data_IF_793981750960
#
_entry.id   IF_793981750960
#
_cell.length_a   1.000
_cell.length_b   1.000
_cell.length_c   1.000
_cell.angle_alpha   90.00
_cell.angle_beta   90.00
_cell.angle_gamma   90.00
#
_symmetry.space_group_name_H-M   'P 1'
#
loop_
_entity.id
_entity.type
_entity.pdbx_description
1 polymer ?
#
# COMPACT_ATOMS: atom_id res chain seq x y z
N UNK A 1 -5.63 15.10 16.55
CA UNK A 1 -5.05 14.26 15.61
C UNK A 1 -5.79 14.96 14.37
N UNK A 2 -5.28 15.83 13.52
CA UNK A 2 -6.05 16.46 12.21
C UNK A 2 -5.96 15.37 11.39
N UNK A 3 -7.12 14.44 11.06
CA UNK A 3 -6.90 13.94 9.72
C UNK A 3 -6.72 15.36 8.47
N UNK A 4 -5.77 15.48 7.54
CA UNK A 4 -4.83 15.75 6.95
C UNK A 4 -5.82 15.27 5.45
N UNK A 5 -7.06 15.35 4.89
CA UNK A 5 -7.12 15.03 3.70
C UNK A 5 -6.78 15.21 2.43
N UNK A 6 -5.93 14.55 2.35
CA UNK A 6 -4.49 14.80 0.69
C UNK A 6 -5.78 15.29 -0.48
N UNK A 7 -6.90 14.91 -0.20
CA UNK A 7 -7.73 14.83 -1.91
C UNK A 7 -8.52 16.36 -1.70
N UNK A 8 -8.18 17.00 0.07
CA UNK A 8 -9.32 18.64 -0.10
C UNK A 8 -7.55 19.05 -0.63
N UNK A 9 -6.11 19.09 0.00
CA UNK A 9 -5.60 20.01 -0.37
C UNK A 9 -5.02 19.45 -1.87
N UNK A 10 -5.01 18.74 -2.56
CA UNK A 10 -5.30 18.41 -4.08
C UNK A 10 -6.38 19.46 -4.98
N UNK A 11 -7.30 19.76 -4.46
CA UNK A 11 -8.46 20.26 -4.97
C UNK A 11 -7.86 21.73 -4.74
N UNK A 12 -7.45 22.19 -3.60
CA UNK A 12 -6.96 23.82 -3.25
C UNK A 12 -5.45 24.23 -4.17
N UNK A 13 -4.68 22.86 -4.34
CA UNK A 13 -3.74 23.11 -5.23
C UNK A 13 -4.39 23.04 -6.89
N UNK A 14 -5.15 22.34 -7.24
CA UNK A 14 -5.79 22.53 -8.75
C UNK A 14 -6.41 23.84 -9.10
N UNK A 15 -7.21 24.14 -8.00
CA UNK A 15 -7.95 25.82 -8.20
C UNK A 15 -6.58 26.90 -8.25
N UNK A 16 -6.07 26.69 -7.29
CA UNK A 16 -4.86 27.92 -7.51
C UNK A 16 -4.08 27.96 -8.49
N UNK A 17 -3.48 26.32 -8.91
CA UNK A 17 -2.79 26.51 -10.33
C UNK A 17 -3.54 26.48 -11.78
N UNK A 18 -5.12 26.78 -11.83
CA UNK A 18 -5.85 26.62 -12.94
C UNK A 18 -6.55 28.12 -12.69
N UNK A 19 -6.05 28.74 -12.28
CA UNK A 19 -6.15 30.38 -12.58
C UNK A 19 -4.95 30.72 -12.76
N UNK A 20 -3.65 30.44 -12.59
CA UNK A 20 -2.46 31.00 -13.05
C UNK A 20 -1.95 30.23 -14.48
N UNK A 21 -2.05 28.83 -14.73
CA UNK A 21 -1.79 28.34 -15.78
C UNK A 21 -3.04 28.01 -16.95
N UNK A 22 -3.13 27.60 -18.07
CA UNK A 22 -4.05 27.45 -18.87
C UNK A 22 -4.15 25.60 -18.67
N UNK A 23 -2.55 25.08 -18.45
CA UNK A 23 -2.66 23.84 -18.72
C UNK A 23 -2.11 23.25 -17.29
N UNK A 24 -2.67 22.15 -16.70
CA UNK A 24 -2.27 21.78 -15.43
C UNK A 24 -2.78 20.13 -15.69
N UNK A 25 -0.87 19.49 -15.08
CA UNK A 25 -0.66 17.77 -14.93
C UNK A 25 -0.88 17.62 -13.86
N UNK A 26 -1.24 16.77 -12.91
CA UNK A 26 -1.08 16.05 -11.68
C UNK A 26 -0.95 14.68 -11.84
N UNK A 27 0.40 14.72 -12.00
CA UNK A 27 1.13 13.53 -11.96
C UNK A 27 1.21 12.09 -10.47
N UNK A 28 1.46 11.29 -10.30
CA UNK A 28 1.81 10.28 -9.30
C UNK A 28 0.86 8.79 -9.37
N UNK A 29 1.39 7.95 -8.02
CA UNK A 29 1.08 7.09 -7.67
C UNK A 29 -0.36 7.36 -6.36
N UNK A 30 -1.30 7.58 -7.28
CA UNK A 30 -2.83 7.87 -6.29
C UNK A 30 -2.99 6.89 -5.75
N UNK A 31 -2.73 5.24 -5.67
CA UNK A 31 -3.35 4.09 -5.28
C UNK A 31 -4.63 4.37 -5.61
N UNK A 32 -4.82 4.40 -6.40
CA UNK A 32 -6.46 4.76 -6.59
C UNK A 32 -7.13 3.85 -7.68
N UNK A 33 -8.07 2.74 -7.42
CA UNK A 33 -8.42 2.04 -8.27
C UNK A 33 -9.73 2.57 -8.88
N UNK A 34 -10.14 3.20 -10.18
CA UNK A 34 -11.00 3.62 -10.13
C UNK A 34 -12.03 2.92 -11.31
N UNK A 35 -11.51 1.37 -11.65
CA UNK A 35 -12.67 0.80 -12.16
C UNK A 35 -13.55 1.32 -13.79
N UNK A 36 -14.53 0.80 -13.74
CA UNK A 36 -14.82 2.05 -15.01
C UNK A 36 -15.84 3.14 -14.95
N UNK A 37 -15.39 3.84 -13.33
CA UNK A 37 -16.12 4.72 -12.68
C UNK A 37 -15.62 6.18 -13.55
N UNK A 38 -16.91 7.08 -13.77
CA UNK A 38 -16.44 8.48 -14.53
C UNK A 38 -16.06 9.18 -14.09
N UNK A 39 -14.88 9.90 -14.29
CA UNK A 39 -14.03 11.65 -13.73
C UNK A 39 -15.04 12.30 -14.56
N UNK A 40 -16.02 12.29 -14.96
CA UNK A 40 -17.02 13.52 -15.20
C UNK A 40 -17.89 13.24 -15.62
N UNK A 41 -19.10 14.10 -15.49
CA UNK A 41 -20.40 14.44 -15.07
C UNK A 41 -21.20 13.69 -16.47
N UNK A 42 -22.04 12.47 -16.07
CA UNK A 42 -22.62 12.59 -17.41
C UNK A 42 -24.27 13.19 -17.37
N UNK A 43 -24.22 13.54 -18.89
CA UNK A 43 -25.48 14.56 -19.39
C UNK A 43 -25.14 15.84 -18.32
N UNK A 44 -23.86 16.15 -18.49
CA UNK A 44 -23.59 17.33 -18.47
C UNK A 44 -23.79 18.58 -19.14
N UNK A 45 -24.90 18.40 -19.83
CA UNK A 45 -25.56 19.65 -21.02
C UNK A 45 -26.84 20.36 -20.00
N UNK A 46 -26.75 21.63 -19.88
CA UNK A 46 -27.78 22.50 -19.37
C UNK A 46 -28.77 22.81 -20.60
N UNK A 47 -29.95 23.25 -20.49
CA UNK A 47 -30.71 23.63 -21.76
C UNK A 47 -31.06 25.29 -22.19
N UNK A 48 -30.58 25.20 -23.20
CA UNK A 48 -29.93 26.51 -23.65
C UNK A 48 -31.01 27.85 -23.67
N UNK A 49 -31.54 28.10 -22.70
CA UNK A 49 -31.82 30.27 -23.17
C UNK A 49 -31.77 30.57 -21.71
N UNK A 50 -32.40 29.84 -20.25
CA UNK A 50 -31.38 30.09 -19.26
C UNK A 50 -29.73 30.17 -18.81
N UNK A 51 -29.24 29.23 -19.69
CA UNK A 51 -27.74 29.10 -19.49
C UNK A 51 -26.92 29.83 -20.65
N UNK A 52 -27.40 30.62 -21.65
CA UNK A 52 -26.60 31.69 -22.41
C UNK A 52 -26.85 33.05 -21.97
N UNK A 53 -27.53 33.05 -20.98
CA UNK A 53 -27.61 34.61 -20.19
C UNK A 53 -26.79 34.63 -19.41
N UNK A 54 -26.27 33.99 -18.69
CA UNK A 54 -25.41 33.21 -17.22
C UNK A 54 -23.86 32.87 -17.30
N UNK A 55 -23.64 32.46 -18.75
CA UNK A 55 -22.42 31.89 -19.35
C UNK A 55 -21.40 32.64 -18.94
N UNK A 56 -21.41 34.08 -19.32
CA UNK A 56 -20.59 35.10 -19.16
C UNK A 56 -19.97 34.93 -17.50
N UNK A 57 -21.19 34.76 -16.57
CA UNK A 57 -20.78 35.04 -14.91
C UNK A 57 -20.33 34.02 -14.54
N UNK A 58 -20.49 32.55 -14.96
CA UNK A 58 -20.25 31.62 -14.05
C UNK A 58 -18.83 30.72 -14.46
N UNK A 59 -18.43 31.05 -16.15
CA UNK A 59 -17.46 30.65 -17.31
C UNK A 59 -17.17 29.17 -16.66
N UNK A 60 -18.67 28.61 -17.23
CA UNK A 60 -19.22 26.77 -16.94
C UNK A 60 -18.81 26.26 -17.92
N UNK A 61 -18.25 25.41 -17.87
CA UNK A 61 -17.49 24.43 -19.17
C UNK A 61 -17.75 22.91 -18.97
N UNK A 62 -19.11 22.70 -19.71
CA UNK A 62 -19.93 21.31 -19.72
C UNK A 62 -19.23 20.30 -19.84
N UNK A 63 -18.61 18.96 -19.53
CA UNK A 63 -18.39 17.76 -19.64
C UNK A 63 -19.22 17.68 -20.85
N UNK A 64 -18.07 17.23 -21.92
CA UNK A 64 -18.51 16.20 -23.54
C UNK A 64 -18.14 15.08 -22.55
N UNK A 65 -18.57 13.82 -23.27
CA UNK A 65 -18.36 12.30 -23.11
C UNK A 65 -17.12 12.29 -23.57
N UNK A 66 -15.86 12.21 -22.76
CA UNK A 66 -14.61 12.19 -23.39
C UNK A 66 -14.67 10.64 -23.52
N UNK A 67 -13.23 10.08 -24.45
CA UNK A 67 -13.53 9.00 -25.06
C UNK A 67 -13.24 7.47 -23.92
N UNK A 68 -13.95 6.50 -23.99
CA UNK A 68 -14.02 5.62 -23.12
C UNK A 68 -12.71 5.07 -22.58
N UNK A 69 -12.52 4.78 -21.36
CA UNK A 69 -11.40 4.44 -20.59
C UNK A 69 -11.22 2.75 -20.31
N UNK A 70 -10.00 2.42 -20.79
CA UNK A 70 -9.72 0.81 -20.32
C UNK A 70 -9.05 1.39 -19.38
N UNK A 71 -9.40 0.20 -18.45
CA UNK A 71 -9.02 -0.05 -17.33
C UNK A 71 -9.45 -1.11 -16.44
N UNK A 72 -8.28 -2.30 -16.37
CA UNK A 72 -7.84 -3.57 -16.20
C UNK A 72 -8.42 -4.19 -14.57
N UNK A 73 -8.59 -2.98 -13.72
CA UNK A 73 -9.34 -2.56 -12.05
C UNK A 73 -10.73 -2.93 -12.39
N UNK A 74 -11.10 -3.99 -11.75
CA UNK A 74 -12.14 -5.03 -11.41
C UNK A 74 -13.26 -4.50 -10.02
N UNK A 75 -13.07 -3.44 -9.54
CA UNK A 75 -13.35 -2.53 -8.75
C UNK A 75 -12.75 -1.46 -8.42
N UNK A 76 -13.33 -0.34 -7.39
CA UNK A 76 -13.46 1.13 -6.91
C UNK A 76 -13.44 0.19 -5.50
N UNK A 77 -11.82 1.15 -5.25
CA UNK A 77 -11.43 1.70 -3.57
C UNK A 77 -11.96 3.38 -3.01
N UNK A 78 -11.96 3.17 -1.66
CA UNK A 78 -11.97 5.11 -1.49
C UNK A 78 -11.29 5.88 -1.85
N UNK A 79 -10.18 5.59 -2.12
CA UNK A 79 -8.90 6.72 -3.17
C UNK A 79 -9.37 6.93 -4.15
N UNK A 80 -9.99 5.72 -5.09
CA UNK A 80 -10.68 5.45 -6.50
C UNK A 80 -12.05 6.98 -6.26
N UNK A 81 -12.79 6.14 -5.05
CA UNK A 81 -14.12 7.79 -5.49
C UNK A 81 -13.23 9.00 -5.10
N UNK A 82 -12.57 8.80 -4.18
CA UNK A 82 -11.74 10.15 -4.08
C UNK A 82 -11.83 10.83 -5.65
N UNK A 83 -10.65 10.25 -5.91
CA UNK A 83 -9.88 10.89 -7.29
C UNK A 83 -10.90 11.18 -8.37
N UNK A 84 -11.88 10.17 -8.67
CA UNK A 84 -13.29 10.18 -9.86
C UNK A 84 -13.87 11.98 -9.30
N UNK A 85 -14.06 11.99 -7.76
CA UNK A 85 -14.78 13.43 -7.30
C UNK A 85 -13.81 14.42 -7.78
N UNK A 86 -12.55 14.13 -7.27
CA UNK A 86 -11.80 15.56 -7.42
C UNK A 86 -12.11 15.62 -8.81
N UNK A 87 -12.05 14.85 -9.82
CA UNK A 87 -12.09 15.09 -11.48
C UNK A 87 -13.49 15.71 -11.46
N UNK A 88 -14.35 14.90 -11.26
CA UNK A 88 -15.87 15.34 -11.31
C UNK A 88 -16.01 17.53 -10.83
N UNK A 89 -15.04 17.13 -9.80
CA UNK A 89 -15.30 18.77 -9.12
C UNK A 89 -14.43 20.10 -10.31
N UNK A 90 -13.40 19.11 -10.28
CA UNK A 90 -12.07 20.58 -10.94
C UNK A 90 -12.11 20.61 -12.83
N UNK A 91 -13.09 19.47 -13.13
CA UNK A 91 -12.76 19.43 -14.44
C UNK A 91 -11.73 18.66 -14.75
N UNK A 92 -11.27 17.89 -14.09
CA UNK A 92 -9.60 16.65 -14.79
C UNK A 92 -10.33 15.82 -14.78
N UNK A 93 -8.97 15.29 -15.76
CA UNK A 93 -9.76 13.72 -16.65
C UNK A 93 -8.14 13.07 -16.41
N UNK A 94 -8.48 11.64 -16.20
CA UNK A 94 -7.91 10.38 -16.21
C UNK A 94 -7.19 10.28 -17.73
N UNK A 95 -6.37 10.56 -18.27
CA UNK A 95 -6.03 9.84 -19.03
C UNK A 95 -5.64 8.67 -19.23
N UNK A 96 -5.18 8.40 -18.60
CA UNK A 96 -4.84 6.50 -18.95
C UNK A 96 -5.65 5.56 -19.01
N UNK A 97 -5.52 5.03 -19.91
CA UNK A 97 -6.50 4.23 -20.45
C UNK A 97 -6.98 4.63 -21.72
N UNK A 98 -7.05 5.80 -21.99
CA UNK A 98 -7.83 6.90 -23.27
C UNK A 98 -6.73 6.70 -24.34
N UNK A 99 -5.76 6.09 -24.49
CA UNK A 99 -4.48 6.15 -25.32
C UNK A 99 -5.24 5.29 -26.57
N UNK A 100 -5.38 6.23 -28.04
CA UNK A 100 -5.95 4.95 -29.33
C UNK A 100 -5.60 3.42 -29.06
N UNK A 101 -3.83 3.68 -29.05
CA UNK A 101 -3.19 2.24 -28.96
C UNK A 101 -3.30 1.19 -27.47
N UNK A 102 -3.76 2.04 -26.78
CA UNK A 102 -4.48 1.27 -25.28
C UNK A 102 -3.40 1.27 -24.37
N UNK A 103 -3.39 0.07 -23.93
CA UNK A 103 -2.35 -0.01 -22.14
C UNK A 103 -1.11 0.07 -23.23
N UNK A 104 -0.13 -0.21 -24.23
CA UNK A 104 0.55 -0.25 -24.17
C UNK A 104 1.40 0.82 -24.08
N UNK A 105 0.49 2.29 -24.10
CA UNK A 105 1.34 3.27 -24.50
C UNK A 105 0.40 4.39 -23.30
N UNK A 106 -0.68 3.89 -22.41
CA UNK A 106 -1.24 4.34 -21.09
C UNK A 106 -0.83 4.14 -20.42
N UNK A 107 0.51 3.63 -19.79
CA UNK A 107 1.39 3.84 -18.71
C UNK A 107 2.43 4.34 -19.09
N UNK A 108 2.67 5.65 -18.98
CA UNK A 108 4.40 6.69 -19.03
C UNK A 108 4.81 6.11 -17.86
N UNK A 109 5.35 4.43 -18.09
CA UNK A 109 6.07 3.86 -17.44
C UNK A 109 7.72 4.62 -17.66
N UNK A 110 7.98 5.76 -17.36
CA UNK A 110 9.51 6.58 -16.48
C UNK A 110 9.90 5.75 -15.46
N UNK A 111 10.46 4.70 -15.94
CA UNK A 111 11.17 3.80 -14.62
C UNK A 111 10.21 3.37 -13.49
N UNK A 112 9.01 2.81 -13.75
CA UNK A 112 7.72 2.52 -13.26
C UNK A 112 7.71 3.42 -11.51
N UNK A 113 7.65 4.83 -11.80
CA UNK A 113 7.50 5.96 -10.38
C UNK A 113 6.06 6.21 -11.02
N UNK A 114 5.60 6.32 -11.92
CA UNK A 114 4.04 7.20 -12.29
C UNK A 114 2.98 6.17 -12.89
N UNK A 115 2.41 6.28 -11.60
CA UNK A 115 1.00 5.25 -12.15
C UNK A 115 -0.36 5.94 -12.65
N UNK A 116 -0.16 7.06 -12.37
CA UNK A 116 -1.44 8.22 -12.84
C UNK A 116 -1.42 9.11 -13.37
N UNK A 117 -2.48 9.62 -14.70
CA UNK A 117 -1.53 11.00 -14.84
C UNK A 117 -3.02 11.83 -14.93
N UNK A 118 -3.36 12.48 -14.28
CA UNK A 118 -4.49 13.18 -14.31
C UNK A 118 -4.60 14.78 -15.07
N UNK A 119 -5.55 15.15 -15.71
CA UNK A 119 -4.97 16.34 -16.74
C UNK A 119 -6.12 17.58 -16.42
N UNK A 120 -5.60 18.98 -16.31
CA UNK A 120 -6.77 19.75 -16.89
C UNK A 120 -6.74 20.22 -18.08
N UNK A 121 -8.08 20.10 -18.82
CA UNK A 121 -8.50 20.40 -20.00
C UNK A 121 -8.38 19.20 -21.20
N UNK A 122 -8.97 17.87 -20.80
CA UNK A 122 -8.72 17.08 -21.68
C UNK A 122 -9.69 17.90 -22.83
N UNK A 123 -9.05 17.74 -24.22
CA UNK A 123 -9.46 17.75 -25.41
C UNK A 123 -10.61 16.86 -26.10
N UNK A 124 -12.07 17.23 -26.27
CA UNK A 124 -13.15 16.53 -26.80
C UNK A 124 -12.59 15.13 -27.28
N UNK A 125 -11.88 15.57 -28.35
CA UNK A 125 -11.57 14.67 -29.96
C UNK A 125 -10.26 13.37 -28.83
N UNK A 126 -10.47 11.95 -29.60
CA UNK A 126 -9.78 11.43 -29.22
C UNK A 126 -7.99 11.59 -29.99
N UNK A 127 -8.26 12.12 -31.45
CA UNK A 127 -7.04 12.77 -31.66
C UNK A 127 -6.04 14.06 -30.81
N UNK A 128 -7.13 13.98 -30.21
CA UNK A 128 -6.61 15.55 -29.16
C UNK A 128 -5.72 14.81 -27.77
N UNK A 129 -6.80 13.83 -27.42
CA UNK A 129 -6.02 13.44 -26.30
C UNK A 129 -4.84 13.00 -26.58
N UNK A 130 -4.62 11.97 -27.98
CA UNK A 130 -3.69 11.41 -28.44
C UNK A 130 -2.38 12.21 -28.40
N UNK A 131 -3.07 13.73 -29.39
CA UNK A 131 -1.80 14.40 -29.38
C UNK A 131 -0.83 14.79 -28.43
N UNK A 132 -1.67 15.27 -27.27
CA UNK A 132 -1.37 15.31 -25.91
C UNK A 132 -0.43 14.63 -24.99
N UNK A 133 -1.21 13.20 -25.06
CA UNK A 133 0.00 12.50 -24.68
C UNK A 133 1.25 12.00 -24.82
N UNK A 134 1.25 11.74 -26.56
CA UNK A 134 2.62 11.92 -27.37
C UNK A 134 3.16 13.15 -27.31
N UNK A 135 2.65 14.37 -27.51
CA UNK A 135 3.52 15.60 -26.99
C UNK A 135 4.00 15.62 -25.19
N UNK A 136 3.94 15.48 -24.57
CA UNK A 136 3.91 15.40 -23.15
C UNK A 136 5.12 14.22 -22.75
N UNK A 137 4.31 12.91 -23.41
CA UNK A 137 5.72 12.29 -22.96
C UNK A 137 6.59 12.17 -23.68
N UNK A 138 6.95 12.86 -24.83
CA UNK A 138 8.20 13.48 -25.65
C UNK A 138 9.10 14.04 -25.00
N UNK A 139 7.75 15.30 -24.80
CA UNK A 139 8.78 16.31 -23.32
C UNK A 139 9.63 15.75 -22.40
N UNK A 140 8.86 15.02 -21.98
CA UNK A 140 8.96 14.91 -20.52
C UNK A 140 10.22 13.72 -20.67
N UNK A 141 10.09 12.89 -21.82
CA UNK A 141 11.14 11.76 -21.90
C UNK A 141 12.83 12.92 -22.52
N UNK A 142 12.55 14.07 -22.68
CA UNK A 142 13.77 14.53 -23.31
C UNK A 142 14.19 15.30 -21.98
N UNK A 143 13.26 16.21 -21.41
CA UNK A 143 13.76 16.55 -19.75
C UNK A 143 14.60 15.39 -19.30
N UNK A 144 13.82 14.43 -18.87
CA UNK A 144 13.90 13.42 -17.79
C UNK A 144 14.89 12.28 -17.92
N UNK A 145 15.15 11.98 -19.47
CA UNK A 145 16.38 10.75 -19.68
C UNK A 145 17.21 10.70 -19.69
N UNK A 146 17.95 12.09 -19.46
CA UNK A 146 19.14 12.29 -19.45
C UNK A 146 19.59 11.60 -17.92
N UNK A 147 18.59 12.23 -16.64
CA UNK A 147 19.12 11.68 -15.51
C UNK A 147 18.92 10.28 -15.53
N UNK A 148 18.48 9.48 -15.97
CA UNK A 148 17.91 8.19 -16.06
C UNK A 148 18.60 7.47 -17.35
N UNK A 149 19.39 7.83 -17.34
CA UNK A 149 20.47 6.85 -18.38
C UNK A 149 21.70 6.80 -17.70
N UNK A 150 21.63 5.12 -17.32
CA UNK A 150 22.52 4.22 -16.44
C UNK A 150 23.68 4.23 -17.55
N UNK A 151 24.46 4.67 -16.73
CA UNK A 151 26.11 5.09 -17.79
C UNK A 151 26.46 3.39 -17.44
N UNK A 152 25.76 2.72 -18.59
CA UNK A 152 26.51 1.26 -18.32
C UNK A 152 27.77 1.75 -19.78
N UNK A 153 28.92 1.76 -18.79
CA UNK A 153 30.19 1.55 -19.43
C UNK A 153 29.91 0.20 -20.01
N UNK A 154 29.65 -0.47 -20.99
CA UNK A 154 29.60 -1.87 -21.49
C UNK A 154 30.85 -1.85 -21.73
N UNK A 155 31.92 -2.48 -20.98
CA UNK A 155 32.62 -3.38 -20.86
C UNK A 155 32.05 -4.75 -21.80
N UNK A 156 32.59 -4.91 -22.82
CA UNK A 156 32.26 -6.13 -23.53
C UNK A 156 33.79 -7.07 -22.35
N UNK A 157 33.13 -8.17 -21.77
CA UNK A 157 34.06 -9.05 -21.13
C UNK A 157 33.05 -10.70 -20.90
N UNK A 158 33.06 -11.57 -21.53
CA UNK A 158 32.73 -12.33 -21.84
C UNK A 158 33.11 -13.19 -20.58
N UNK A 159 32.55 -12.87 -19.64
CA UNK A 159 32.39 -14.31 -18.72
C UNK A 159 31.38 -13.55 -17.85
N UNK A 160 29.98 -14.99 -18.43
CA UNK A 160 28.84 -15.18 -17.30
C UNK A 160 29.31 -15.36 -15.94
N UNK A 161 29.31 -14.52 -14.71
CA UNK A 161 29.26 -14.26 -13.38
C UNK A 161 27.68 -14.40 -13.06
N UNK A 162 27.22 -14.71 -12.56
CA UNK A 162 25.74 -14.73 -11.90
C UNK A 162 25.70 -12.99 -11.67
N UNK A 163 24.58 -12.29 -12.08
CA UNK A 163 24.43 -11.06 -12.06
C UNK A 163 23.97 -10.65 -10.44
N UNK A 164 25.01 -9.51 -10.15
CA UNK A 164 25.12 -9.25 -8.76
C UNK A 164 23.71 -8.33 -8.56
N UNK A 165 22.58 -9.62 -7.66
CA UNK A 165 21.40 -8.68 -7.27
C UNK A 165 21.28 -7.68 -6.02
N UNK A 166 21.69 -6.46 -6.59
CA UNK A 166 22.33 -5.35 -5.92
C UNK A 166 20.95 -5.86 -4.69
N UNK A 167 21.85 -6.02 -3.22
CA UNK A 167 21.89 -5.35 -1.89
C UNK A 167 20.85 -3.94 -1.88
N UNK A 168 19.47 -3.47 -2.03
CA UNK A 168 18.86 -2.55 -1.92
C UNK A 168 19.04 -2.53 -0.27
N UNK A 169 19.19 -1.00 0.08
CA UNK A 169 19.23 -0.16 1.65
C UNK A 169 18.06 -0.80 2.23
N UNK A 170 17.10 -1.11 1.65
CA UNK A 170 15.88 -0.95 2.54
C UNK A 170 15.54 -2.91 2.85
N UNK A 171 16.13 -3.66 2.24
CA UNK A 171 16.25 -5.13 3.12
C UNK A 171 16.54 -5.49 4.18
N UNK A 172 15.79 -6.56 4.62
CA UNK A 172 16.38 -6.51 5.75
C UNK A 172 17.80 -7.10 5.79
N UNK A 173 19.07 -7.48 6.58
CA UNK A 173 20.62 -7.43 6.40
C UNK A 173 20.43 -8.97 6.30
N UNK A 174 19.89 -9.77 6.71
CA UNK A 174 19.69 -11.45 6.42
C UNK A 174 18.71 -11.95 4.72
N UNK A 175 18.70 -11.16 4.54
CA UNK A 175 18.09 -10.89 2.86
C UNK A 175 19.06 -10.93 1.66
N UNK A 176 19.39 -12.16 1.45
CA UNK A 176 20.82 -12.03 0.47
C UNK A 176 20.50 -12.72 -0.99
N UNK A 177 21.45 -12.32 -1.72
CA UNK A 177 21.28 -12.33 -2.99
C UNK A 177 20.71 -13.98 -3.91
N UNK A 178 21.32 -15.29 -3.14
CA UNK A 178 19.86 -15.99 -2.86
C UNK A 178 18.94 -15.91 -2.67
N UNK A 179 18.37 -15.78 -1.54
CA UNK A 179 17.01 -15.46 -1.08
C UNK A 179 16.64 -14.74 -1.91
N UNK A 180 16.61 -13.70 -2.71
CA UNK A 180 16.20 -13.04 -3.56
C UNK A 180 15.83 -14.09 -5.38
N UNK A 181 17.02 -14.59 -5.08
CA UNK A 181 16.92 -15.43 -6.41
C UNK A 181 16.07 -16.54 -6.40
N UNK A 182 15.51 -17.07 -5.40
CA UNK A 182 15.01 -18.33 -4.60
C UNK A 182 13.51 -17.14 -5.24
N UNK A 183 13.21 -16.56 -4.65
CA UNK A 183 12.10 -15.38 -4.55
C UNK A 183 11.50 -15.14 -5.75
N UNK A 184 12.63 -14.73 -6.88
CA UNK A 184 12.17 -14.36 -8.31
C UNK A 184 11.74 -15.77 -8.93
N UNK A 185 12.12 -16.75 -8.48
CA UNK A 185 12.29 -18.66 -9.37
C UNK A 185 10.58 -18.48 -8.69
N UNK A 186 10.14 -18.36 -7.47
CA UNK A 186 9.08 -18.52 -6.73
C UNK A 186 7.68 -17.66 -8.00
N UNK A 187 8.46 -16.62 -8.06
CA UNK A 187 7.41 -15.55 -8.01
C UNK A 187 7.14 -16.34 -9.77
N UNK A 188 8.19 -16.36 -10.10
CA UNK A 188 8.01 -16.96 -12.33
C UNK A 188 7.42 -18.23 -11.97
N UNK A 189 6.82 -19.31 -10.97
CA UNK A 189 6.42 -20.42 -11.44
C UNK A 189 5.15 -19.95 -10.89
N UNK A 190 4.55 -18.95 -10.13
CA UNK A 190 3.21 -18.45 -9.20
C UNK A 190 2.46 -17.93 -11.06
N UNK A 191 3.13 -16.95 -11.61
CA UNK A 191 2.84 -16.28 -12.84
C UNK A 191 2.79 -17.12 -14.07
N UNK A 192 3.94 -18.53 -13.91
CA UNK A 192 3.27 -19.37 -15.05
C UNK A 192 1.91 -20.20 -14.42
N UNK A 193 1.61 -20.99 -13.42
CA UNK A 193 0.55 -21.39 -13.11
C UNK A 193 -0.80 -20.27 -12.89
N UNK A 194 -0.73 -19.51 -12.86
CA UNK A 194 -1.64 -18.26 -12.82
C UNK A 194 -2.12 -18.15 -14.29
N UNK A 195 -1.30 -18.26 -15.57
CA UNK A 195 -1.29 -18.32 -17.01
C UNK A 195 -1.89 -19.38 -17.47
N UNK A 196 -1.51 -20.83 -16.77
CA UNK A 196 -2.22 -21.97 -17.42
C UNK A 196 -2.30 -22.90 -15.93
N UNK A 197 -3.63 -23.23 -15.51
CA UNK A 197 -3.72 -23.98 -14.65
C UNK A 197 -3.80 -25.82 -14.65
N UNK A 198 -2.11 -25.79 -14.97
CA UNK A 198 -2.00 -27.33 -15.11
C UNK A 198 -1.50 -28.00 -13.88
N UNK A 199 -1.49 -29.73 -13.89
CA UNK A 199 -0.73 -30.26 -12.87
C UNK A 199 0.26 -29.90 -12.75
N UNK A 200 1.53 -29.99 -14.05
CA UNK A 200 2.81 -29.89 -13.31
C UNK A 200 3.22 -28.42 -13.56
N UNK A 201 2.94 -27.48 -13.51
CA UNK A 201 2.76 -25.79 -13.11
C UNK A 201 2.18 -25.84 -11.45
N UNK A 202 1.30 -26.22 -10.81
CA UNK A 202 0.84 -26.43 -9.27
C UNK A 202 2.17 -27.54 -9.10
N UNK A 203 2.43 -28.56 -9.08
CA UNK A 203 4.11 -29.08 -8.71
C UNK A 203 4.94 -28.21 -8.32
N UNK A 204 5.35 -27.38 -10.02
CA UNK A 204 6.42 -26.60 -10.16
C UNK A 204 6.18 -24.99 -9.14
N UNK A 205 5.02 -25.20 -8.97
CA UNK A 205 4.67 -23.91 -8.03
C UNK A 205 5.35 -24.35 -6.57
N UNK A 206 4.53 -25.12 -6.12
CA UNK A 206 4.84 -26.01 -4.75
C UNK A 206 6.08 -26.44 -4.36
N UNK A 207 7.33 -27.08 -4.96
CA UNK A 207 8.47 -27.32 -5.17
C UNK A 207 9.56 -25.94 -4.94
N UNK A 208 9.28 -24.94 -5.39
CA UNK A 208 9.80 -23.81 -5.96
C UNK A 208 9.67 -22.97 -4.68
N UNK A 209 8.08 -22.23 -4.08
CA UNK A 209 7.56 -21.90 -2.73
C UNK A 209 8.44 -22.67 -1.54
N UNK A 210 8.40 -23.87 -1.68
CA UNK A 210 8.95 -24.62 -0.36
C UNK A 210 10.48 -24.01 -0.33
N UNK A 211 11.22 -25.15 -1.62
CA UNK A 211 12.68 -23.92 -1.28
C UNK A 211 12.59 -22.57 -0.77
N UNK A 212 12.22 -21.72 -1.59
CA UNK A 212 12.27 -20.09 -1.33
C UNK A 212 11.49 -20.27 -0.01
N UNK A 213 10.76 -20.33 0.87
CA UNK A 213 10.85 -20.76 2.33
C UNK A 213 11.45 -21.45 3.28
N UNK A 214 11.94 -22.67 2.85
CA UNK A 214 12.92 -22.95 3.61
C UNK A 214 14.02 -21.81 3.51
N UNK A 215 14.65 -21.63 3.10
CA UNK A 215 16.06 -20.91 2.56
C UNK A 215 15.69 -19.35 3.38
N UNK A 216 14.50 -18.61 3.01
CA UNK A 216 14.03 -17.83 3.73
C UNK A 216 14.50 -17.85 5.38
N UNK A 217 13.75 -19.12 6.17
CA UNK A 217 13.70 -19.34 7.26
C UNK A 217 15.18 -19.55 7.71
N UNK A 218 15.51 -19.97 7.08
CA UNK A 218 16.75 -20.55 7.87
C UNK A 218 17.65 -19.35 7.85
N UNK A 219 17.72 -18.21 6.86
CA UNK A 219 18.49 -17.15 6.76
C UNK A 219 17.87 -15.93 8.12
N UNK A 220 16.69 -15.98 8.19
CA UNK A 220 15.93 -15.58 9.24
C UNK A 220 15.87 -15.90 10.66
N UNK A 221 16.67 -17.35 10.92
CA UNK A 221 17.29 -17.27 12.25
C UNK A 221 18.42 -17.78 12.14
N UNK A 222 18.96 -17.48 11.50
CA UNK A 222 20.80 -17.07 11.82
C UNK A 222 20.69 -15.95 11.97
N UNK A 223 20.27 -15.11 11.25
CA UNK A 223 20.28 -13.49 11.58
C UNK A 223 19.51 -13.30 13.52
N UNK A 224 18.69 -13.79 14.39
CA UNK A 224 18.10 -14.07 15.14
C UNK A 224 19.00 -14.57 15.93
N UNK A 225 19.88 -15.69 15.88
CA UNK A 225 21.17 -16.30 16.36
C UNK A 225 22.00 -15.12 16.66
N UNK A 226 22.68 -15.04 15.77
CA UNK A 226 23.73 -14.03 15.35
C UNK A 226 23.25 -12.48 16.29
N UNK A 227 22.17 -12.34 16.03
CA UNK A 227 21.26 -10.80 17.04
C UNK A 227 21.36 -11.00 18.09
N UNK A 228 21.08 -12.06 18.96
CA UNK A 228 21.20 -12.78 20.65
C UNK A 228 22.67 -12.65 20.78
N UNK A 229 23.90 -13.23 19.94
CA UNK A 229 24.78 -13.06 20.10
C UNK A 229 25.71 -11.47 20.25
N UNK A 230 25.45 -10.81 19.49
CA UNK A 230 25.59 -10.00 19.60
C UNK A 230 25.22 -8.76 20.92
N UNK A 231 24.30 -9.04 20.67
CA UNK A 231 23.21 -8.47 22.27
C UNK A 231 23.85 -9.27 23.36
N UNK A 232 24.17 -10.15 23.82
CA UNK A 232 24.80 -10.89 24.46
C UNK A 232 26.51 -10.53 25.44
N UNK A 233 27.13 -10.31 23.88
CA UNK A 233 28.40 -9.67 23.79
C UNK A 233 28.20 -7.95 24.31
N UNK A 234 27.17 -7.11 23.19
CA UNK A 234 27.53 -5.97 23.96
C UNK A 234 26.91 -6.13 25.45
N UNK A 235 26.14 -7.03 26.11
CA UNK A 235 25.46 -6.79 27.94
C UNK A 235 26.73 -7.07 28.21
N UNK A 236 27.84 -7.65 28.34
CA UNK A 236 29.38 -8.19 28.38
C UNK A 236 30.60 -6.91 28.52
N UNK A 237 30.58 -6.27 27.32
CA UNK A 237 31.71 -5.90 26.72
C UNK A 237 31.06 -4.22 27.07
N UNK A 238 29.52 -3.26 26.47
CA UNK A 238 29.35 -2.85 26.92
C UNK A 238 27.68 -2.63 27.42
N UNK A 239 27.46 -2.66 28.93
CA UNK A 239 26.14 -2.60 29.14
C UNK A 239 25.34 -1.54 29.03
N UNK A 240 25.93 -0.29 28.90
CA UNK A 240 25.26 1.12 28.53
C UNK A 240 24.42 0.94 27.34
N UNK A 241 25.26 0.53 26.15
CA UNK A 241 25.02 0.58 24.46
C UNK A 241 24.48 -0.87 24.67
N UNK A 242 23.79 -1.71 25.76
CA UNK A 242 22.99 -2.67 25.63
C UNK A 242 21.73 -2.16 25.87
N UNK A 243 21.47 -1.69 27.12
CA UNK A 243 20.21 -1.14 27.78
C UNK A 243 19.87 0.05 26.87
N UNK A 244 20.71 0.98 26.65
CA UNK A 244 20.03 1.84 25.24
C UNK A 244 19.48 1.53 24.48
N UNK A 245 20.08 0.38 23.86
CA UNK A 245 19.04 -0.55 22.81
C UNK A 245 17.20 -1.10 23.28
N UNK A 246 17.34 -0.94 24.60
CA UNK A 246 16.14 -1.56 24.99
C UNK A 246 15.20 -0.45 25.93
N UNK A 247 15.50 0.63 25.86
CA UNK A 247 15.09 2.01 26.47
C UNK A 247 14.34 2.63 25.29
N UNK A 248 12.95 2.39 25.12
CA UNK A 248 11.84 2.87 24.66
C UNK A 248 11.58 4.13 24.88
N UNK A 249 11.58 4.77 23.63
CA UNK A 249 11.15 6.04 23.11
C UNK A 249 10.49 6.53 24.42
N UNK A 250 11.27 7.09 25.53
CA UNK A 250 9.99 7.90 26.62
C UNK A 250 8.68 8.54 26.61
N UNK A 251 7.81 8.08 27.03
CA UNK A 251 6.08 8.13 26.66
C UNK A 251 6.34 9.52 25.86
N UNK A 252 5.65 9.75 24.97
CA UNK A 252 4.72 11.29 25.20
C UNK A 252 4.62 11.50 26.38
N UNK A 253 5.09 13.31 26.60
CA UNK A 253 4.21 13.79 27.77
C UNK A 253 2.87 13.58 27.76
N UNK A 254 2.37 13.02 28.79
CA UNK A 254 0.76 12.86 28.87
C UNK A 254 0.66 14.34 29.43
N UNK A 255 -0.49 14.92 28.60
CA UNK A 255 -0.92 16.26 28.72
C UNK A 255 -0.98 16.51 30.73
N UNK A 256 -1.88 15.71 31.10
CA UNK A 256 -2.18 15.43 32.83
C UNK A 256 -0.86 15.21 33.71
N UNK A 257 -0.91 16.45 34.39
CA UNK A 257 0.04 16.26 35.33
C UNK A 257 -0.29 15.11 36.47
N UNK A 258 0.66 15.39 36.82
CA UNK A 258 0.86 13.74 37.95
C UNK A 258 0.03 14.17 38.80
N UNK A 259 0.12 15.41 39.29
CA UNK A 259 -0.47 16.19 40.96
C UNK A 259 -2.20 16.26 40.59
N UNK A 260 -2.71 16.18 38.78
CA UNK A 260 -4.25 16.17 38.84
C UNK A 260 -4.45 14.50 38.52
N UNK A 261 -3.84 13.31 38.11
CA UNK A 261 -3.52 12.20 38.46
C UNK A 261 -4.18 11.70 39.97
N UNK A 262 -2.99 12.55 40.86
CA UNK A 262 -2.72 11.94 42.40
C UNK A 262 -4.16 12.78 43.09
N UNK A 263 -4.66 13.78 42.72
CA UNK A 263 -5.96 14.47 43.29
C UNK A 263 -7.28 13.61 43.15
N UNK A 264 -7.15 13.40 41.51
CA UNK A 264 -8.09 12.78 41.20
C UNK A 264 -8.65 10.98 41.98
N UNK A 265 -7.45 10.44 42.68
CA UNK A 265 -7.62 9.44 43.05
C UNK A 265 -7.45 9.28 44.40
N UNK A 266 -7.03 10.46 45.30
CA UNK A 266 -7.11 11.01 46.32
C UNK A 266 -9.00 11.38 46.69
N UNK A 267 -9.36 11.98 45.76
CA UNK A 267 -11.29 12.04 45.57
C UNK A 267 -11.68 10.83 45.82
N UNK A 268 -11.40 9.79 44.49
CA UNK A 268 -11.65 8.51 44.42
C UNK A 268 -11.65 7.61 45.80
N UNK A 269 -10.73 7.82 46.33
CA UNK A 269 -10.46 7.30 47.76
C UNK A 269 -11.12 8.17 49.17
N UNK A 270 -11.56 9.22 49.16
CA UNK A 270 -11.95 9.66 50.31
C UNK A 270 -13.43 9.92 50.06
N UNK A 271 -14.00 9.41 48.67
CA UNK A 271 -15.21 9.61 48.36
C UNK A 271 -15.87 7.95 49.16
N UNK A 272 -16.31 8.58 50.09
CA UNK A 272 -17.31 7.29 50.77
C UNK A 272 -18.82 6.71 50.20
N UNK A 273 -18.60 6.31 49.47
CA UNK A 273 -19.23 5.65 48.62
C UNK A 273 -19.70 4.27 49.03
N UNK A 274 -20.31 3.66 49.49
CA UNK A 274 -20.45 2.13 50.13
C UNK A 274 -19.73 1.62 48.85
N UNK A 275 -18.42 0.82 49.03
CA UNK A 275 -17.46 -0.24 48.48
C UNK A 275 -19.11 -1.29 48.00
N UNK A 276 -19.41 -0.93 46.51
CA UNK A 276 -20.10 -1.85 46.13
C UNK A 276 -18.98 -3.19 45.67
N UNK A 277 -18.87 -4.11 46.56
CA UNK A 277 -18.10 -4.89 46.77
C UNK A 277 -17.82 -5.59 44.50
N UNK A 278 -17.09 -4.90 43.93
CA UNK A 278 -16.46 -5.20 42.91
C UNK A 278 -16.17 -6.41 42.30
N UNK A 279 -16.51 -7.45 43.42
CA UNK A 279 -16.61 -8.72 43.08
C UNK A 279 -18.02 -9.03 42.87
N UNK A 280 -18.77 -8.22 42.34
CA UNK A 280 -20.23 -9.44 41.75
C UNK A 280 -19.51 -8.74 40.53
N UNK A 281 -19.30 -7.74 39.98
CA UNK A 281 -18.56 -7.34 38.24
C UNK A 281 -17.86 -8.58 38.11
N UNK A 282 -16.72 -9.10 38.67
CA UNK A 282 -16.14 -10.25 38.45
C UNK A 282 -16.66 -11.16 38.34
N UNK A 283 -17.57 -11.58 39.72
CA UNK A 283 -18.55 -12.72 39.40
C UNK A 283 -19.37 -13.74 37.90
N UNK A 284 -19.97 -11.91 37.62
CA UNK A 284 -20.99 -11.68 36.62
C UNK A 284 -20.32 -11.88 34.87
N UNK A 285 -18.71 -11.90 34.85
CA UNK A 285 -18.06 -11.64 33.67
C UNK A 285 -17.03 -13.48 33.70
N UNK A 286 -17.60 -13.82 34.90
CA UNK A 286 -16.33 -15.27 34.98
C UNK A 286 -17.36 -16.29 35.05
N UNK A 287 -18.46 -16.54 35.21
CA UNK A 287 -20.11 -17.32 35.73
C UNK A 287 -20.03 -17.62 34.17
N UNK A 288 -19.96 -17.45 33.30
CA UNK A 288 -20.61 -17.51 31.72
C UNK A 288 -19.22 -18.21 31.06
N UNK A 289 -18.01 -18.58 31.93
CA UNK A 289 -17.05 -18.99 31.44
C UNK A 289 -16.01 -20.05 31.89
N UNK A 290 -16.83 -20.62 33.05
CA UNK A 290 -16.16 -21.97 33.57
C UNK A 290 -16.64 -23.50 32.74
N UNK A 291 -15.45 -23.24 31.97
CA UNK A 291 -15.67 -24.92 31.07
C UNK A 291 -15.75 -26.30 31.66
N UNK A 292 -16.65 -26.57 32.64
CA UNK A 292 -16.87 -27.71 33.21
C UNK A 292 -15.64 -29.27 32.50
N UNK A 293 -15.41 -29.11 31.38
CA UNK A 293 -14.73 -29.64 30.09
C UNK A 293 -13.48 -29.49 30.29
N UNK A 294 -13.03 -28.71 30.68
CA UNK A 294 -11.54 -28.26 30.80
C UNK A 294 -11.00 -28.47 32.57
N UNK A 295 -11.67 -28.82 33.13
CA UNK A 295 -11.70 -29.24 34.49
C UNK A 295 -11.93 -31.12 34.79
N UNK A 296 -12.07 -31.62 33.22
CA UNK A 296 -12.09 -32.89 33.42
C UNK A 296 -10.66 -33.62 33.62
N UNK A 297 -10.58 -35.30 34.30
CA UNK A 297 -9.43 -35.29 34.47
C UNK A 297 -9.42 -35.55 33.11
N UNK A 298 -8.15 -35.86 32.23
CA UNK A 298 -7.90 -36.66 30.30
C UNK A 298 -8.01 -38.24 30.83
N UNK A 299 -8.84 -38.60 30.11
CA UNK A 299 -9.58 -40.30 30.03
C UNK A 299 -8.62 -40.35 28.99
N UNK A 300 -8.45 -42.30 29.22
CA UNK A 300 -7.24 -42.93 28.81
C UNK A 300 -8.19 -42.95 27.22
N UNK A 301 -9.29 -43.46 26.95
CA UNK A 301 -10.16 -42.91 25.67
C UNK A 301 -9.33 -41.58 24.74
N UNK A 302 -9.98 -40.80 25.07
CA UNK A 302 -9.40 -39.12 24.95
C UNK A 302 -7.74 -39.46 24.13
N UNK A 303 -7.08 -39.91 24.99
CA UNK A 303 -5.51 -40.10 24.70
C UNK A 303 -5.66 -41.00 23.62
N UNK A 304 -6.13 -42.52 23.71
CA UNK A 304 -6.32 -43.32 22.49
C UNK A 304 -7.14 -42.13 21.10
N UNK A 305 -7.73 -41.54 21.24
CA UNK A 305 -8.73 -41.14 20.48
C UNK A 305 -7.27 -40.22 19.60
N UNK A 306 -6.78 -39.69 20.55
CA UNK A 306 -6.02 -38.23 19.97
C UNK A 306 -4.92 -39.10 18.98
N UNK A 307 -4.34 -40.26 19.49
CA UNK A 307 -3.70 -41.01 19.04
C UNK A 307 -3.79 -41.38 17.50
N UNK A 308 -5.32 -42.05 17.46
CA UNK A 308 -5.72 -42.43 16.27
C UNK A 308 -5.41 -41.23 15.41
N UNK A 309 -5.73 -39.76 15.35
CA UNK A 309 -5.69 -38.95 14.47
C UNK A 309 -4.37 -38.63 14.17
N UNK A 310 -3.32 -38.99 14.39
CA UNK A 310 -1.85 -38.91 14.03
C UNK A 310 -1.48 -39.38 13.23
N UNK A 311 -1.36 -38.80 11.98
CA UNK A 311 -0.75 -39.08 10.29
C UNK A 311 1.00 -39.90 11.22
N UNK A 312 0.92 -41.12 10.71
CA UNK A 312 2.23 -42.29 10.38
C UNK A 312 3.01 -40.84 9.68
N UNK A 313 4.32 -41.03 10.59
CA UNK A 313 5.22 -39.84 9.06
C UNK A 313 5.72 -41.27 8.58
N UNK A 314 5.35 -41.05 6.93
CA UNK A 314 6.03 -41.71 6.13
C UNK A 314 6.89 -40.26 5.11
#
# INVERSE_FOLDING_TARGET
MYECDIFYELINCVERYSTESSKLFLLGDMNARTAIGNDFIKHDSLYGSIFDDFNHIFNYMSDNNPPVRRNPDQGTNEYGAKLLNLCRNTGLRIVNGRHKDGMANDFIFLCGLLSQIVFCDAQKSQDGIDNYIETFTTQLTDIVAPFFRSTSNKSNDSQRTCGKFVCKTTDKPWFNCECRRLRHVYLSALNMFNKNKIAENHQRLISTKRQYKVFENKLKRQYKHQEGDMLEHLRKSDPKKFYRMFQKKRANNTEVPLSSCFEHFKELSSSNTPIVNDTQRIQDTISDATYEELDRVITQEEILKCISKLKRGN
#
